data_IF_095022025665
#
_entry.id   IF_095022025665
#
_cell.length_a   1.000
_cell.length_b   1.000
_cell.length_c   1.000
_cell.angle_alpha   90.00
_cell.angle_beta   90.00
_cell.angle_gamma   90.00
#
_symmetry.space_group_name_H-M   'P 1'
#
loop_
_entity.id
_entity.type
_entity.pdbx_description
1 polymer ?
#
# COMPACT_ATOMS: atom_id res chain seq x y z
N UNK A 1 36.24 42.09 -37.64
CA UNK A 1 36.03 40.27 -37.53
C UNK A 1 36.91 39.93 -36.70
N UNK A 2 36.34 40.22 -35.22
CA UNK A 2 37.07 39.32 -33.77
C UNK A 2 36.52 39.49 -33.20
N UNK A 3 35.26 39.98 -32.90
CA UNK A 3 34.23 39.96 -31.68
C UNK A 3 32.10 39.81 -32.31
N UNK A 4 32.59 38.68 -33.69
CA UNK A 4 31.40 37.89 -34.24
C UNK A 4 31.84 36.84 -33.65
N UNK A 5 32.84 36.30 -33.40
CA UNK A 5 33.22 34.64 -32.78
C UNK A 5 33.07 34.30 -31.37
N UNK A 6 32.57 35.76 -30.55
CA UNK A 6 32.55 35.66 -29.07
C UNK A 6 31.33 35.26 -28.59
N UNK A 7 30.60 35.84 -29.13
CA UNK A 7 29.07 35.55 -28.95
C UNK A 7 28.24 34.24 -29.37
N UNK A 8 28.81 33.58 -30.45
CA UNK A 8 28.56 32.19 -30.81
C UNK A 8 29.16 31.19 -29.63
N UNK A 9 29.76 31.42 -28.81
CA UNK A 9 30.28 30.53 -27.62
C UNK A 9 29.77 30.20 -26.13
N UNK A 10 28.29 31.24 -26.03
CA UNK A 10 27.73 31.28 -24.51
C UNK A 10 26.45 30.67 -25.03
N UNK A 11 25.68 31.08 -26.23
CA UNK A 11 24.55 29.96 -26.68
C UNK A 11 24.71 28.76 -26.50
N UNK A 12 25.90 27.75 -26.72
CA UNK A 12 25.78 26.49 -26.79
C UNK A 12 26.41 25.98 -25.54
N UNK A 13 25.82 26.83 -24.39
CA UNK A 13 26.48 26.16 -22.81
C UNK A 13 24.98 26.25 -22.29
N UNK A 14 23.77 26.83 -22.67
CA UNK A 14 22.60 26.65 -22.13
C UNK A 14 21.11 25.78 -22.31
N UNK A 15 21.99 24.97 -23.09
CA UNK A 15 20.54 23.76 -23.94
C UNK A 15 21.10 22.83 -23.73
N UNK A 16 21.62 22.88 -22.67
CA UNK A 16 21.77 21.00 -22.48
C UNK A 16 21.09 20.14 -21.22
N UNK A 17 20.55 20.94 -20.17
CA UNK A 17 19.71 20.46 -19.56
C UNK A 17 18.29 20.10 -19.52
N UNK A 18 18.40 19.47 -20.25
CA UNK A 18 16.40 19.15 -20.91
C UNK A 18 16.81 17.62 -20.28
N UNK A 19 17.27 17.27 -18.94
CA UNK A 19 16.42 15.96 -18.56
C UNK A 19 14.76 15.77 -18.10
N UNK A 20 14.35 15.33 -18.94
CA UNK A 20 13.23 14.86 -18.44
C UNK A 20 13.02 14.08 -18.17
N UNK A 21 12.89 14.31 -16.56
CA UNK A 21 12.75 12.95 -15.94
C UNK A 21 11.19 12.55 -16.22
N UNK A 22 11.30 11.91 -16.99
CA UNK A 22 9.88 11.00 -17.22
C UNK A 22 9.97 10.14 -15.95
N UNK A 23 9.15 10.58 -15.24
CA UNK A 23 8.52 10.15 -14.15
C UNK A 23 7.69 8.60 -15.18
N UNK A 24 8.33 7.68 -16.07
CA UNK A 24 7.55 6.62 -16.09
C UNK A 24 5.95 6.32 -14.91
N UNK A 25 5.30 7.00 -14.87
CA UNK A 25 3.90 6.42 -14.14
C UNK A 25 4.50 4.52 -14.71
N UNK A 26 4.22 3.99 -13.83
CA UNK A 26 4.42 2.28 -13.85
C UNK A 26 3.14 1.90 -13.92
N UNK A 27 2.56 2.17 -15.01
CA UNK A 27 1.64 1.69 -16.04
C UNK A 27 1.76 0.03 -16.25
N UNK A 28 1.86 -0.39 -15.07
CA UNK A 28 1.87 -2.33 -15.83
C UNK A 28 2.07 -3.28 -14.36
N UNK A 29 2.49 -2.55 -13.15
CA UNK A 29 2.06 -3.49 -11.87
C UNK A 29 0.89 -3.24 -11.26
N UNK A 30 -0.09 -4.73 -11.63
CA UNK A 30 -0.96 -4.94 -10.90
C UNK A 30 -0.74 -4.73 -9.71
N UNK A 31 -0.93 -3.73 -8.61
CA UNK A 31 -1.34 -3.18 -7.34
C UNK A 31 -1.25 -4.98 -6.66
N UNK A 32 -0.49 -4.70 -5.86
CA UNK A 32 -0.90 -5.67 -4.72
C UNK A 32 -2.05 -5.30 -3.57
N UNK A 33 -3.10 -6.21 -3.40
CA UNK A 33 -4.39 -5.85 -2.75
C UNK A 33 -3.90 -6.67 -1.26
N UNK A 34 -4.38 -5.72 -0.36
CA UNK A 34 -3.66 -6.64 1.12
C UNK A 34 -4.80 -5.96 2.34
N UNK A 35 -5.64 -6.95 2.99
CA UNK A 35 -6.74 -6.74 4.16
C UNK A 35 -6.24 -7.55 5.13
N UNK A 36 -6.50 -6.67 6.40
CA UNK A 36 -6.52 -7.13 7.66
C UNK A 36 -7.93 -6.95 7.63
N UNK A 37 -8.09 -8.51 8.68
CA UNK A 37 -9.84 -7.94 8.83
C UNK A 37 -9.62 -8.73 10.38
N UNK A 38 -10.34 -8.12 11.74
CA UNK A 38 -10.20 -8.42 12.96
C UNK A 38 -11.47 -9.25 13.02
N UNK A 39 -12.38 -9.99 13.61
CA UNK A 39 -13.41 -10.45 14.17
C UNK A 39 -13.41 -10.78 15.54
N UNK A 40 -13.48 -10.41 16.26
CA UNK A 40 -14.13 -10.59 18.12
C UNK A 40 -15.27 -11.11 18.31
N UNK A 41 -15.75 -11.39 19.49
CA UNK A 41 -16.80 -12.43 19.77
C UNK A 41 -16.92 -12.41 21.35
N UNK A 42 -15.50 -12.97 21.71
CA UNK A 42 -15.27 -13.93 23.14
C UNK A 42 -14.45 -12.63 24.10
N UNK A 43 -15.14 -11.57 24.52
CA UNK A 43 -14.67 -10.40 24.99
C UNK A 43 -14.56 -11.04 26.82
N UNK A 44 -13.76 -10.36 26.93
CA UNK A 44 -13.20 -10.83 28.84
C UNK A 44 -14.24 -10.07 29.61
N UNK A 45 -14.27 -8.83 29.31
CA UNK A 45 -14.63 -7.91 30.18
C UNK A 45 -15.43 -7.19 29.82
N UNK A 46 -16.69 -7.75 28.35
CA UNK A 46 -17.62 -7.35 27.90
C UNK A 46 -19.10 -8.27 27.36
N UNK A 47 -20.38 -8.50 27.54
CA UNK A 47 -20.68 -9.56 26.75
C UNK A 47 -19.78 -9.76 25.57
N UNK A 48 -20.34 -11.24 25.17
CA UNK A 48 -20.18 -11.78 23.91
C UNK A 48 -20.54 -10.97 22.73
N UNK A 49 -19.97 -10.66 21.57
CA UNK A 49 -20.34 -10.55 20.45
C UNK A 49 -20.90 -11.29 19.70
N UNK A 50 -22.75 -11.58 19.11
CA UNK A 50 -22.87 -12.85 18.78
C UNK A 50 -22.12 -13.31 17.14
N UNK A 51 -21.72 -12.77 16.57
CA UNK A 51 -21.53 -12.47 15.18
C UNK A 51 -20.26 -11.97 14.48
N UNK A 52 -19.33 -11.57 15.61
CA UNK A 52 -17.70 -10.63 14.92
C UNK A 52 -16.80 -11.51 14.63
N UNK A 53 -16.82 -13.27 14.86
CA UNK A 53 -16.18 -13.93 14.53
C UNK A 53 -16.54 -14.66 12.64
N UNK A 54 -17.79 -14.80 12.56
CA UNK A 54 -18.63 -15.20 11.52
C UNK A 54 -18.33 -14.16 10.32
N UNK A 55 -18.60 -12.90 10.62
CA UNK A 55 -18.70 -11.34 9.80
C UNK A 55 -17.25 -11.67 9.21
N UNK A 56 -16.46 -11.44 10.29
CA UNK A 56 -14.90 -11.62 10.08
C UNK A 56 -14.53 -12.95 9.04
N UNK A 57 -15.07 -14.02 9.34
CA UNK A 57 -15.16 -14.95 8.10
C UNK A 57 -15.47 -14.84 7.56
N UNK A 58 -16.69 -14.22 7.12
CA UNK A 58 -17.68 -13.96 5.52
C UNK A 58 -16.79 -12.74 5.06
N UNK A 59 -16.56 -11.63 5.70
CA UNK A 59 -16.10 -10.54 4.66
C UNK A 59 -14.33 -10.91 4.59
N UNK A 60 -13.70 -12.07 5.26
CA UNK A 60 -12.30 -12.72 4.69
C UNK A 60 -12.59 -13.23 3.38
N UNK A 61 -13.60 -14.43 3.53
CA UNK A 61 -13.31 -14.69 2.03
C UNK A 61 -14.05 -13.40 0.87
N UNK A 62 -14.61 -13.14 0.74
CA UNK A 62 -15.12 -12.34 -0.20
C UNK A 62 -13.97 -11.47 -0.60
N UNK A 63 -13.13 -10.83 0.60
CA UNK A 63 -11.85 -9.96 -0.05
C UNK A 63 -10.95 -10.94 -1.49
N UNK A 64 -10.64 -12.35 -0.23
CA UNK A 64 -10.01 -13.37 -1.16
C UNK A 64 -10.57 -13.52 -2.61
N UNK A 65 -11.58 -13.63 -2.54
CA UNK A 65 -12.52 -14.39 -4.53
C UNK A 65 -12.31 -12.55 -4.74
N UNK A 66 -12.36 -11.62 -4.21
CA UNK A 66 -11.83 -10.48 -4.88
C UNK A 66 -10.04 -10.17 -5.16
N UNK A 67 -9.38 -10.54 -4.68
CA UNK A 67 -7.92 -10.59 -5.34
C UNK A 67 -7.22 -10.23 -3.99
N UNK A 68 -7.53 -10.22 -2.73
CA UNK A 68 -6.78 -9.51 -1.65
C UNK A 68 -5.85 -11.14 -0.89
N UNK A 69 -4.82 -10.41 -0.41
CA UNK A 69 -4.16 -10.97 0.53
C UNK A 69 -4.49 -10.82 1.79
N UNK A 70 -5.05 -11.76 2.26
CA UNK A 70 -6.05 -11.43 4.10
C UNK A 70 -5.13 -12.10 5.18
N UNK A 71 -5.06 -10.89 5.92
CA UNK A 71 -4.96 -10.99 7.53
C UNK A 71 -5.54 -11.42 7.93
N UNK A 72 -6.39 -12.61 8.46
CA UNK A 72 -7.27 -12.85 9.32
C UNK A 72 -7.29 -13.10 10.69
N UNK A 73 -7.91 -12.31 12.32
CA UNK A 73 -7.17 -12.81 13.50
C UNK A 73 -9.00 -12.32 13.93
N UNK A 74 -8.75 -13.77 15.12
CA UNK A 74 -10.24 -14.14 15.30
C UNK A 74 -10.03 -14.08 17.22
N UNK A 75 -11.03 -13.46 17.45
CA UNK A 75 -10.83 -13.08 19.32
C UNK A 75 -9.60 -12.73 19.76
N UNK A 76 -8.79 -12.08 18.75
CA UNK A 76 -7.27 -11.58 19.40
C UNK A 76 -7.27 -11.19 20.44
N UNK A 77 -6.66 -11.65 21.69
CA UNK A 77 -5.57 -10.79 22.15
C UNK A 77 -4.90 -9.51 22.21
N UNK A 78 -4.46 -8.77 22.69
CA UNK A 78 -3.98 -7.18 22.92
C UNK A 78 -2.32 -7.66 22.29
N UNK A 79 -2.04 -8.54 22.52
CA UNK A 79 -0.28 -8.82 22.00
C UNK A 79 -0.46 -9.15 20.52
N UNK A 80 -1.80 -10.22 19.90
CA UNK A 80 -2.05 -11.06 18.96
C UNK A 80 -2.14 -9.95 17.76
N UNK A 81 -3.40 -9.09 18.48
CA UNK A 81 -3.32 -7.73 17.50
C UNK A 81 -2.19 -6.67 16.53
N UNK A 82 -1.71 -6.90 17.84
CA UNK A 82 -0.09 -5.78 17.58
C UNK A 82 0.45 -6.34 16.82
N UNK A 83 0.68 -7.94 17.05
CA UNK A 83 1.12 -8.60 15.63
C UNK A 83 0.85 -8.67 14.38
N UNK A 84 -0.88 -8.72 13.92
CA UNK A 84 -1.41 -8.93 13.11
C UNK A 84 -1.38 -7.40 12.54
N UNK A 85 -1.21 -6.46 12.80
CA UNK A 85 -1.12 -5.36 11.85
C UNK A 85 0.24 -5.26 12.12
N UNK A 86 0.94 -5.71 12.97
CA UNK A 86 2.47 -6.14 12.32
C UNK A 86 2.96 -6.48 11.09
N UNK A 87 2.45 -7.55 10.98
CA UNK A 87 2.19 -8.74 9.84
C UNK A 87 1.38 -7.71 8.35
N UNK A 88 0.49 -7.21 8.65
CA UNK A 88 -0.60 -6.41 7.86
C UNK A 88 0.35 -5.52 6.92
N UNK A 89 1.20 -4.82 7.83
CA UNK A 89 2.08 -3.42 7.36
C UNK A 89 2.95 -3.61 6.87
N UNK A 90 3.96 -4.62 7.24
CA UNK A 90 4.70 -5.17 6.53
C UNK A 90 5.19 -5.76 5.00
N UNK A 91 3.80 -6.14 4.55
CA UNK A 91 3.73 -6.87 3.32
C UNK A 91 3.26 -5.54 2.21
N UNK A 92 3.09 -4.32 2.90
CA UNK A 92 2.56 -3.09 2.16
C UNK A 92 3.66 -2.32 1.51
N UNK A 93 3.37 -2.09 0.33
CA UNK A 93 4.71 -1.38 -0.36
C UNK A 93 4.10 -0.08 -1.36
N UNK A 94 4.27 0.92 -1.47
CA UNK A 94 3.99 1.77 -2.41
C UNK A 94 3.52 1.71 -3.23
N UNK A 95 1.68 2.15 -3.53
CA UNK A 95 1.20 1.83 -4.76
C UNK A 95 0.42 0.52 -4.78
N UNK A 96 0.63 -0.18 -3.35
CA UNK A 96 -0.55 -1.43 -2.99
C UNK A 96 -2.07 -0.44 -2.48
N UNK A 97 -3.07 -1.39 -2.91
CA UNK A 97 -4.20 -1.26 -2.58
C UNK A 97 -4.61 -1.85 -1.39
N UNK A 98 -4.76 -1.75 -0.33
CA UNK A 98 -5.16 -1.86 1.43
C UNK A 98 -6.25 -1.78 1.82
N UNK A 99 -7.02 -2.31 2.80
CA UNK A 99 -8.10 -2.21 2.97
C UNK A 99 -7.89 -2.67 4.86
N UNK A 100 -8.29 -1.76 6.03
CA UNK A 100 -8.75 -2.82 7.03
C UNK A 100 -9.63 -2.31 8.04
#
# INVERSE_FOLDING_TARGET
>A
MSKICLLCACLLFLAGLSTPAASEAQIGQRSHRYALVIGNSAYRYAPSLPNGVNDAKAIAQVLRETGFEVTLGLDAEASTFRQLIGKFRRNLQPGDVSLF
#
